data_IF_378870604630
#
_entry.id   IF_378870604630
#
_cell.length_a   1.000
_cell.length_b   1.000
_cell.length_c   1.000
_cell.angle_alpha   90.00
_cell.angle_beta   90.00
_cell.angle_gamma   90.00
#
_symmetry.space_group_name_H-M   'P 1'
#
loop_
_entity.id
_entity.type
_entity.pdbx_description
1 polymer ?
#
# COMPACT_ATOMS: atom_id res chain seq x y z
N UNK A 1 -14.83 45.36 -46.42
CA UNK A 1 -15.79 45.34 -45.43
C UNK A 1 -15.22 44.15 -44.32
N UNK A 2 -15.22 44.72 -43.00
CA UNK A 2 -15.70 44.09 -41.64
C UNK A 2 -17.17 43.40 -41.37
N UNK A 3 -17.40 42.67 -40.69
CA UNK A 3 -16.44 41.79 -40.18
C UNK A 3 -17.59 40.44 -40.04
N UNK A 4 -17.39 39.53 -39.51
CA UNK A 4 -17.45 38.15 -38.95
C UNK A 4 -16.55 37.93 -37.46
N UNK A 5 -17.23 38.76 -36.29
CA UNK A 5 -16.90 38.45 -34.90
C UNK A 5 -17.18 37.06 -34.33
N UNK A 6 -16.25 36.00 -34.20
CA UNK A 6 -16.26 35.16 -33.37
C UNK A 6 -15.16 35.46 -32.09
N UNK A 7 -15.96 35.23 -31.13
CA UNK A 7 -15.41 35.63 -29.97
C UNK A 7 -15.54 34.10 -29.74
N UNK A 8 -13.96 33.47 -29.39
CA UNK A 8 -13.74 32.40 -29.10
C UNK A 8 -14.51 32.17 -27.21
N UNK A 9 -14.87 31.39 -26.49
CA UNK A 9 -15.68 31.52 -25.10
C UNK A 9 -13.75 30.65 -24.73
N UNK A 10 -13.25 32.28 -23.83
CA UNK A 10 -12.71 31.78 -22.69
C UNK A 10 -12.14 30.83 -22.12
N UNK A 11 -11.73 29.70 -22.35
CA UNK A 11 -11.73 28.44 -21.55
C UNK A 11 -11.22 28.84 -19.76
N UNK A 12 -12.25 29.16 -18.67
CA UNK A 12 -11.63 29.10 -17.31
C UNK A 12 -11.05 28.11 -17.22
N UNK A 13 -9.82 28.79 -17.11
CA UNK A 13 -8.60 27.71 -16.45
C UNK A 13 -9.05 27.46 -15.29
N UNK A 14 -9.55 25.72 -15.03
CA UNK A 14 -9.93 25.88 -13.44
C UNK A 14 -8.29 25.43 -12.99
N UNK A 15 -8.20 26.40 -12.10
CA UNK A 15 -6.52 26.25 -11.93
C UNK A 15 -6.99 25.54 -10.33
N UNK A 16 -6.77 24.32 -10.68
CA UNK A 16 -6.62 23.05 -9.59
C UNK A 16 -5.36 23.08 -8.91
N UNK A 17 -5.83 23.79 -7.78
CA UNK A 17 -4.05 24.00 -6.87
C UNK A 17 -3.57 22.54 -6.75
N UNK A 18 -2.25 22.61 -7.33
CA UNK A 18 -1.84 20.96 -7.58
C UNK A 18 -1.24 20.71 -6.30
N UNK A 19 -1.74 20.59 -5.47
CA UNK A 19 -1.20 19.71 -4.44
C UNK A 19 -0.89 18.43 -4.31
N UNK A 20 0.52 19.04 -5.17
CA UNK A 20 1.71 17.89 -5.28
C UNK A 20 2.15 17.57 -3.73
N UNK A 21 1.38 16.78 -3.02
CA UNK A 21 1.93 16.24 -1.76
C UNK A 21 3.08 15.22 -2.73
N UNK A 22 4.16 15.34 -2.74
CA UNK A 22 5.21 14.14 -3.29
C UNK A 22 4.72 12.70 -2.94
N UNK A 23 4.09 11.85 -3.15
CA UNK A 23 4.42 10.80 -2.48
C UNK A 23 5.62 10.22 -2.49
N UNK A 24 6.07 10.16 -1.49
CA UNK A 24 7.46 9.50 -0.68
C UNK A 24 7.40 8.42 -0.60
N UNK A 25 7.67 7.26 -1.40
CA UNK A 25 7.54 5.99 -0.84
C UNK A 25 7.92 5.36 0.17
N UNK A 26 7.42 4.94 1.12
CA UNK A 26 8.13 4.97 2.68
C UNK A 26 9.54 3.18 2.59
N UNK A 27 10.62 4.16 2.87
CA UNK A 27 11.97 2.76 2.84
C UNK A 27 11.84 1.87 3.70
N UNK A 28 10.96 1.82 4.80
CA UNK A 28 10.52 1.09 6.10
C UNK A 28 9.45 0.48 6.35
N UNK A 29 9.68 -0.69 6.73
CA UNK A 29 8.09 -1.44 7.36
C UNK A 29 7.61 -2.49 5.98
N UNK A 30 8.54 -3.22 5.29
CA UNK A 30 8.10 -4.13 4.14
C UNK A 30 8.13 -5.26 5.05
N UNK A 31 6.98 -6.31 4.70
CA UNK A 31 6.67 -7.36 6.00
C UNK A 31 6.16 -8.42 5.16
N UNK A 32 6.83 -9.51 5.34
CA UNK A 32 6.99 -11.01 4.65
C UNK A 32 5.88 -11.56 5.53
N UNK A 33 4.64 -11.24 4.99
CA UNK A 33 3.28 -12.07 6.25
C UNK A 33 3.29 -13.49 5.86
N UNK A 34 3.33 -14.09 7.02
CA UNK A 34 3.13 -15.80 7.35
C UNK A 34 4.35 -16.07 7.07
N UNK A 35 5.61 -15.33 6.92
CA UNK A 35 6.74 -15.96 7.07
C UNK A 35 7.63 -16.17 8.32
N UNK A 36 8.16 -16.82 9.00
CA UNK A 36 9.59 -16.89 10.38
C UNK A 36 10.74 -16.16 9.57
N UNK A 37 11.08 -15.68 8.27
CA UNK A 37 12.26 -15.03 7.61
C UNK A 37 12.11 -14.16 7.20
N UNK A 38 13.33 -13.49 7.38
CA UNK A 38 13.36 -12.09 6.72
C UNK A 38 13.83 -12.17 4.94
N UNK A 39 13.49 -11.15 4.17
CA UNK A 39 14.29 -11.75 2.66
C UNK A 39 13.83 -10.84 1.90
N UNK A 40 15.45 -10.44 1.11
CA UNK A 40 15.57 -9.10 0.03
C UNK A 40 14.61 -9.47 -1.43
N UNK A 41 13.46 -8.31 -1.61
CA UNK A 41 13.26 -8.36 -2.68
C UNK A 41 13.25 -7.03 -3.58
N UNK A 42 13.74 -6.80 -4.81
CA UNK A 42 13.56 -5.82 -5.45
C UNK A 42 14.06 -5.33 -4.58
N UNK A 43 15.56 -4.77 -4.02
CA UNK A 43 16.38 -3.98 -3.13
C UNK A 43 15.69 -3.52 -2.37
N UNK A 44 14.41 -4.14 -1.40
CA UNK A 44 14.03 -4.14 -0.24
C UNK A 44 14.17 -5.16 0.63
N UNK A 45 14.05 -4.96 1.72
CA UNK A 45 14.29 -6.07 2.91
C UNK A 45 13.03 -5.91 3.71
N UNK A 46 12.19 -7.26 3.47
CA UNK A 46 10.97 -7.28 3.42
C UNK A 46 11.26 -8.64 5.33
N UNK A 47 10.87 -7.84 6.54
CA UNK A 47 10.71 -8.80 7.54
C UNK A 47 9.55 -9.97 7.95
N UNK A 48 10.15 -11.14 8.23
CA UNK A 48 8.82 -11.99 8.74
C UNK A 48 8.08 -11.31 9.74
N UNK A 49 6.89 -12.00 9.63
CA UNK A 49 5.81 -11.29 10.66
C UNK A 49 5.49 -12.74 11.53
N UNK A 50 6.27 -13.95 11.35
CA UNK A 50 6.27 -15.03 12.82
C UNK A 50 7.31 -14.90 13.78
N UNK A 51 7.08 -13.93 14.91
CA UNK A 51 8.21 -13.41 16.10
C UNK A 51 9.11 -11.97 15.26
N UNK A 52 8.40 -11.47 14.70
CA UNK A 52 9.21 -10.49 14.90
C UNK A 52 9.49 -9.47 16.31
N UNK A 53 10.69 -8.72 15.78
CA UNK A 53 12.05 -8.40 16.98
C UNK A 53 11.20 -6.70 17.19
N UNK A 54 10.68 -5.98 15.94
CA UNK A 54 10.31 -4.38 15.93
C UNK A 54 8.81 -4.23 15.79
N UNK A 55 7.90 -5.76 16.01
CA UNK A 55 6.58 -5.10 15.46
C UNK A 55 6.03 -6.14 16.35
N UNK A 56 4.93 -5.92 16.23
CA UNK A 56 3.58 -7.30 17.13
C UNK A 56 2.59 -7.16 15.95
N UNK A 57 2.40 -8.54 15.92
CA UNK A 57 1.30 -9.13 14.78
C UNK A 57 0.12 -10.18 16.10
N UNK A 58 -0.81 -9.85 15.99
CA UNK A 58 -1.66 -10.54 16.86
C UNK A 58 -2.81 -11.10 15.60
N UNK A 59 -3.10 -11.91 15.94
CA UNK A 59 -4.37 -13.00 15.00
C UNK A 59 -3.89 -13.53 14.13
N UNK A 60 -4.75 -13.86 12.98
CA UNK A 60 -4.63 -15.00 12.05
C UNK A 60 -3.29 -15.90 11.99
N UNK A 61 -3.49 -16.78 10.85
CA UNK A 61 -2.67 -17.66 10.59
C UNK A 61 -1.83 -17.91 9.76
N UNK A 62 -0.27 -18.28 9.47
CA UNK A 62 -0.08 -18.45 8.12
C UNK A 62 -0.44 -19.43 7.26
N UNK A 63 -0.28 -18.92 6.07
CA UNK A 63 -0.62 -19.78 4.91
C UNK A 63 0.46 -19.65 3.95
N UNK A 64 1.01 -21.35 3.10
CA UNK A 64 2.10 -21.53 2.98
C UNK A 64 1.24 -22.19 1.56
N UNK A 65 1.95 -21.37 -0.04
CA UNK A 65 1.52 -21.82 -1.14
C UNK A 65 3.12 -22.71 -1.38
N UNK A 66 2.57 -23.93 -2.07
CA UNK A 66 4.14 -24.76 -2.49
C UNK A 66 4.46 -24.69 -3.95
N UNK A 67 3.66 -23.41 -4.35
CA UNK A 67 4.19 -23.14 -5.90
C UNK A 67 5.57 -22.41 -5.83
N UNK A 68 6.39 -23.43 -6.10
CA UNK A 68 8.17 -23.17 -6.40
C UNK A 68 8.36 -21.76 -7.41
N UNK A 69 7.49 -21.61 -8.75
CA UNK A 69 7.82 -20.52 -9.20
C UNK A 69 7.86 -19.34 -8.69
N UNK A 70 6.62 -19.27 -7.95
CA UNK A 70 6.52 -17.61 -7.28
C UNK A 70 7.91 -17.30 -6.34
N UNK A 71 7.72 -15.80 -6.31
CA UNK A 71 9.00 -15.49 -5.54
C UNK A 71 8.65 -15.72 -4.19
N UNK A 72 10.14 -15.95 -3.15
CA UNK A 72 9.52 -15.95 -2.32
C UNK A 72 8.80 -15.56 -1.08
N UNK A 73 8.85 -13.83 -1.71
CA UNK A 73 7.54 -13.10 -0.87
C UNK A 73 6.31 -13.27 -0.88
N UNK A 74 5.94 -14.15 -2.14
CA UNK A 74 4.61 -14.08 -2.47
C UNK A 74 4.15 -16.06 -2.08
N UNK A 75 5.21 -17.09 -1.63
CA UNK A 75 5.10 -18.30 -1.21
C UNK A 75 3.82 -18.13 0.45
N UNK A 76 4.18 -17.23 1.11
CA UNK A 76 3.21 -17.28 2.03
C UNK A 76 2.48 -15.91 2.64
N UNK A 77 1.57 -15.75 3.16
CA UNK A 77 0.86 -15.12 3.73
C UNK A 77 0.15 -15.04 5.35
N UNK A 78 -0.55 -14.05 5.88
CA UNK A 78 -1.22 -14.10 7.09
C UNK A 78 -2.93 -14.00 6.57
N UNK A 79 -3.39 -14.99 6.73
CA UNK A 79 -4.96 -14.94 6.71
C UNK A 79 -5.75 -14.94 8.01
N UNK A 80 -6.58 -13.96 8.09
CA UNK A 80 -7.31 -13.45 9.04
C UNK A 80 -8.91 -13.85 8.93
N UNK A 81 -9.36 -15.16 9.23
CA UNK A 81 -10.14 -15.89 8.92
C UNK A 81 -11.69 -14.97 10.21
N UNK A 82 -11.25 -14.37 11.21
CA UNK A 82 -11.95 -13.89 12.58
C UNK A 82 -12.15 -12.51 11.95
N UNK A 83 -13.58 -11.73 11.61
CA UNK A 83 -13.93 -10.20 11.75
C UNK A 83 -13.16 -9.28 12.16
N UNK A 84 -12.49 -7.93 12.05
CA UNK A 84 -12.07 -7.15 12.69
C UNK A 84 -13.15 -6.70 13.30
N UNK A 85 -13.28 -6.02 14.31
CA UNK A 85 -14.08 -5.29 14.96
C UNK A 85 -13.11 -3.83 15.02
N UNK A 86 -13.81 -2.82 14.53
CA UNK A 86 -13.19 -1.82 14.36
C UNK A 86 -13.76 -1.28 15.46
N UNK A 87 -12.69 -0.79 16.37
CA UNK A 87 -13.05 0.27 17.11
C UNK A 87 -12.40 1.33 16.10
N UNK A 88 -14.20 2.61 16.16
CA UNK A 88 -13.87 3.66 15.66
C UNK A 88 -13.67 4.52 16.70
N UNK A 89 -12.46 4.66 16.77
CA UNK A 89 -12.17 6.13 17.93
C UNK A 89 -12.96 7.30 17.65
N UNK A 90 -13.96 7.36 17.85
CA UNK A 90 -14.93 8.68 18.04
C UNK A 90 -14.10 9.78 19.05
N UNK A 91 -13.48 10.62 19.21
CA UNK A 91 -12.89 11.77 19.56
C UNK A 91 -13.99 12.47 19.93
N UNK A 92 -14.51 12.65 21.02
CA UNK A 92 -15.15 13.29 21.78
C UNK A 92 -14.81 14.92 21.83
#
# INVERSE_FOLDING_TARGET
NEPLDASLPSLRQLHFPRCHTQYTLPDHHFINCGSPSSTNFTGKSFIGDVNPTTFSVSGGQAAHNLESSLPTIYQTARVFTRKAWRTQTTRS
#
